data_IF_398284911210
#
_entry.id   IF_398284911210
#
_cell.length_a   1.000
_cell.length_b   1.000
_cell.length_c   1.000
_cell.angle_alpha   90.00
_cell.angle_beta   90.00
_cell.angle_gamma   90.00
#
_symmetry.space_group_name_H-M   'P 1'
#
loop_
_entity.id
_entity.type
_entity.pdbx_description
1 polymer ?
#
# COMPACT_ATOMS: atom_id res chain seq x y z
N UNK A 1 -3.49 -10.27 12.17
CA UNK A 1 -4.56 -9.52 11.56
C UNK A 1 -4.28 -8.28 10.47
N UNK A 2 -4.14 -7.31 10.91
CA UNK A 2 -3.05 -5.98 10.27
C UNK A 2 -2.06 -6.25 10.10
N UNK A 3 -0.63 -6.63 10.86
CA UNK A 3 0.31 -7.20 11.02
C UNK A 3 0.80 -8.26 9.37
N UNK A 4 -0.19 -9.32 9.50
CA UNK A 4 -0.25 -10.59 7.99
C UNK A 4 -0.72 -9.77 6.86
N UNK A 5 -0.93 -8.74 6.80
CA UNK A 5 -1.73 -8.06 5.56
C UNK A 5 -0.79 -7.28 4.85
N UNK A 6 0.12 -6.62 6.01
CA UNK A 6 1.82 -6.12 5.15
C UNK A 6 2.60 -7.02 5.04
N UNK A 7 3.16 -8.35 5.47
CA UNK A 7 3.70 -9.18 5.27
C UNK A 7 3.50 -10.07 3.84
N UNK A 8 2.06 -9.95 3.31
CA UNK A 8 1.26 -10.60 1.97
C UNK A 8 2.30 -9.44 1.24
N UNK A 9 2.38 -8.07 1.68
CA UNK A 9 2.84 -6.92 0.53
C UNK A 9 4.28 -6.85 0.60
N UNK A 10 5.00 -7.18 1.22
CA UNK A 10 6.11 -7.73 1.87
C UNK A 10 6.89 -8.65 0.55
N UNK A 11 6.03 -9.86 0.62
CA UNK A 11 6.24 -11.51 0.40
C UNK A 11 5.99 -11.06 -1.14
N UNK A 12 5.04 -9.94 -2.01
CA UNK A 12 4.89 -9.71 -3.18
C UNK A 12 5.88 -9.26 -3.69
N UNK A 13 6.27 -7.76 -3.17
CA UNK A 13 7.39 -6.96 -3.77
C UNK A 13 8.68 -7.89 -3.83
N UNK A 14 9.22 -9.09 -2.54
CA UNK A 14 9.98 -9.88 -2.53
C UNK A 14 10.25 -10.26 -3.97
N UNK A 15 9.04 -11.26 -4.23
CA UNK A 15 8.90 -12.09 -5.59
C UNK A 15 9.07 -11.15 -6.64
N UNK A 16 8.08 -9.83 -6.79
CA UNK A 16 8.62 -9.40 -7.80
C UNK A 16 10.17 -8.92 -8.01
N UNK A 17 10.97 -8.57 -6.99
CA UNK A 17 12.19 -7.77 -6.76
C UNK A 17 13.10 -9.03 -7.44
N UNK A 18 12.89 -10.57 -7.46
CA UNK A 18 14.17 -11.45 -7.79
C UNK A 18 13.64 -11.90 -8.86
N UNK A 19 12.19 -11.71 -9.29
CA UNK A 19 11.87 -12.21 -11.11
C UNK A 19 12.37 -11.10 -11.73
N UNK A 20 11.75 -10.08 -11.93
CA UNK A 20 12.61 -8.66 -12.67
C UNK A 20 14.07 -8.69 -12.82
N UNK A 21 14.89 -8.79 -11.69
CA UNK A 21 16.30 -8.97 -11.88
C UNK A 21 16.66 -7.51 -11.70
N UNK A 22 17.77 -7.31 -13.11
CA UNK A 22 18.31 -6.24 -13.12
C UNK A 22 17.22 -4.95 -13.64
N UNK A 23 16.25 -5.34 -14.16
CA UNK A 23 15.03 -4.13 -14.90
C UNK A 23 14.41 -3.65 -12.44
N UNK A 24 14.43 -4.56 -12.10
CA UNK A 24 13.99 -3.97 -10.97
C UNK A 24 14.62 -2.63 -10.53
N UNK A 25 15.49 -2.39 -10.98
CA UNK A 25 16.23 -1.24 -10.48
C UNK A 25 15.99 0.43 -11.00
N UNK A 26 15.05 0.08 -11.91
CA UNK A 26 14.26 0.89 -12.84
C UNK A 26 12.72 0.61 -13.04
N UNK A 27 12.88 0.46 -11.94
CA UNK A 27 10.92 0.20 -11.65
C UNK A 27 10.30 0.76 -10.44
N UNK A 28 9.51 0.94 -10.72
CA UNK A 28 8.49 1.89 -9.57
C UNK A 28 6.88 1.16 -9.49
N UNK A 29 7.01 0.03 -8.10
CA UNK A 29 5.45 -0.53 -7.74
C UNK A 29 4.69 -0.07 -7.26
N UNK A 30 3.28 0.13 -7.64
CA UNK A 30 2.33 0.66 -6.77
C UNK A 30 1.30 0.11 -6.67
N UNK A 31 0.99 -0.19 -4.98
CA UNK A 31 -0.32 -0.95 -4.58
C UNK A 31 -1.16 0.44 -4.05
N UNK A 32 -2.34 0.51 -4.91
CA UNK A 32 -3.50 1.02 -4.54
C UNK A 32 -4.71 0.47 -4.10
N UNK A 33 -5.34 1.77 -2.96
CA UNK A 33 -6.98 1.54 -2.91
C UNK A 33 -7.53 1.93 -3.60
N UNK A 34 -8.63 1.57 -4.15
CA UNK A 34 -9.72 1.86 -4.99
C UNK A 34 -10.08 3.22 -3.97
N UNK A 35 -10.62 2.55 -3.33
CA UNK A 35 -11.31 3.67 -2.28
C UNK A 35 -11.48 2.96 -0.74
N UNK A 36 -11.65 3.81 0.40
CA UNK A 36 -11.55 3.88 1.59
C UNK A 36 -13.04 3.50 2.17
N UNK A 37 -12.95 3.61 3.45
CA UNK A 37 -13.62 3.10 4.44
C UNK A 37 -13.85 4.18 5.49
N UNK A 38 -15.36 4.52 5.92
CA UNK A 38 -15.44 5.19 7.14
C UNK A 38 -14.88 4.77 8.34
N UNK A 39 -14.66 5.59 9.60
CA UNK A 39 -14.35 5.25 10.33
C UNK A 39 -15.29 4.74 11.42
N UNK A 40 -16.59 5.60 11.42
CA UNK A 40 -18.09 5.49 11.92
C UNK A 40 -18.72 4.18 11.26
N UNK A 41 -18.77 3.11 11.98
CA UNK A 41 -20.26 2.28 11.56
C UNK A 41 -20.99 3.16 11.12
N UNK A 42 -21.85 1.87 10.32
CA UNK A 42 -23.00 2.19 9.45
C UNK A 42 -24.35 1.56 10.37
N UNK A 43 -25.41 1.61 9.95
CA UNK A 43 -26.84 1.25 10.26
C UNK A 43 -26.95 -0.40 10.29
N UNK A 44 -25.72 -1.10 8.94
CA UNK A 44 -25.91 -2.93 9.10
C UNK A 44 -24.50 -3.14 9.82
N UNK A 45 -23.93 -2.90 10.58
CA UNK A 45 -22.85 -3.74 11.68
C UNK A 45 -21.79 -3.19 10.61
N UNK A 46 -21.39 -2.70 9.38
CA UNK A 46 -20.20 -2.87 9.07
C UNK A 46 -19.59 -0.67 8.60
N UNK A 47 -19.17 -0.89 7.42
CA UNK A 47 -18.37 0.58 7.35
C UNK A 47 -19.09 1.01 5.87
N UNK A 48 -19.10 2.57 5.60
CA UNK A 48 -19.64 2.76 4.62
C UNK A 48 -18.17 3.24 3.71
N UNK A 49 -18.52 3.53 2.00
CA UNK A 49 -17.28 3.79 1.32
C UNK A 49 -17.21 5.29 1.97
N UNK A 50 -15.56 4.53 1.84
CA UNK A 50 -14.45 6.40 2.33
C UNK A 50 -13.98 6.75 1.16
N UNK A 51 -13.41 8.32 1.37
CA UNK A 51 -12.74 9.43 0.20
C UNK A 51 -11.58 9.11 0.79
N UNK A 52 -10.66 8.80 1.93
CA UNK A 52 -9.15 8.47 2.12
C UNK A 52 -8.83 7.09 1.35
N UNK A 53 -7.69 7.14 0.67
CA UNK A 53 -6.96 5.85 0.05
C UNK A 53 -5.43 5.74 0.38
N UNK A 54 -4.69 5.03 0.55
CA UNK A 54 -3.13 4.70 0.65
C UNK A 54 -2.38 4.16 -1.08
N UNK A 55 -1.37 5.09 -1.35
CA UNK A 55 -0.35 4.26 -1.93
C UNK A 55 0.49 3.45 -0.94
N UNK A 56 0.76 2.63 -1.14
CA UNK A 56 2.48 1.23 -0.79
C UNK A 56 3.32 1.43 -2.25
N UNK A 57 4.15 2.41 -2.54
CA UNK A 57 5.48 2.11 -3.28
C UNK A 57 6.49 1.55 -2.65
N UNK A 58 6.84 0.87 -3.72
CA UNK A 58 8.22 -0.10 -3.50
C UNK A 58 9.03 -0.21 -4.59
N UNK A 59 10.28 -0.41 -5.16
CA UNK A 59 10.99 -0.46 -6.20
C UNK A 59 12.35 -0.11 -6.20
N UNK A 60 13.30 -0.39 -6.97
CA UNK A 60 14.71 0.40 -7.51
C UNK A 60 14.84 1.98 -7.62
N UNK A 61 13.76 2.75 -7.93
CA UNK A 61 13.55 3.83 -8.19
C UNK A 61 13.10 4.70 -7.07
N UNK A 62 12.83 4.08 -5.81
CA UNK A 62 12.71 4.42 -4.05
C UNK A 62 14.27 5.03 -4.13
N UNK A 63 14.58 5.91 -3.47
CA UNK A 63 15.73 6.09 -2.85
C UNK A 63 16.01 6.32 -1.65
N UNK A 64 15.02 6.41 -0.63
CA UNK A 64 14.79 6.71 0.49
C UNK A 64 12.98 6.15 1.30
N UNK A 65 12.85 5.67 1.88
CA UNK A 65 12.01 4.85 2.37
C UNK A 65 11.24 6.57 3.40
N UNK A 66 10.00 7.13 3.01
CA UNK A 66 9.47 7.99 3.21
C UNK A 66 8.24 8.15 2.93
N UNK A 67 7.10 9.26 4.14
CA UNK A 67 5.67 9.53 3.42
C UNK A 67 6.49 10.51 2.84
N UNK A 68 5.30 10.26 1.13
CA UNK A 68 5.54 11.65 0.29
C UNK A 68 4.76 12.51 0.07
N UNK A 69 3.82 12.48 0.75
CA UNK A 69 2.68 13.35 1.22
C UNK A 69 2.37 13.38 2.82
N UNK A 70 1.80 14.63 2.95
CA UNK A 70 0.87 14.56 4.43
C UNK A 70 -0.16 13.49 4.83
N UNK A 71 0.51 13.40 5.72
CA UNK A 71 -0.38 11.99 6.25
C UNK A 71 -1.06 12.40 7.67
N UNK A 72 -2.21 12.72 7.31
CA UNK A 72 -3.25 13.08 9.05
C UNK A 72 -3.33 12.37 9.42
N UNK A 73 -3.05 10.70 9.09
CA UNK A 73 -4.07 9.99 10.51
C UNK A 73 -5.13 9.36 10.09
N UNK A 74 -5.78 9.16 10.90
CA UNK A 74 -6.79 8.46 11.12
C UNK A 74 -7.89 9.37 12.40
#
# INVERSE_FOLDING_TARGET
LLADQLEDVNSIVKILAENLGDAFNNTLILTLTEFGRTIKQNGGNGTEHGWGGAILMAGGLIKKSQAYTDWPGL
#
